data_IF_954534570168
#
_entry.id   IF_954534570168
#
_cell.length_a   1.000
_cell.length_b   1.000
_cell.length_c   1.000
_cell.angle_alpha   90.00
_cell.angle_beta   90.00
_cell.angle_gamma   90.00
#
_symmetry.space_group_name_H-M   'P 1'
#
loop_
_entity.id
_entity.type
_entity.pdbx_description
1 polymer ?
#
# COMPACT_ATOMS: atom_id res chain seq x y z
N UNK A 1 17.08 4.03 18.33
CA UNK A 1 15.43 4.23 18.28
C UNK A 1 14.63 3.86 19.56
N UNK A 2 15.36 2.58 19.76
CA UNK A 2 14.22 1.80 20.58
C UNK A 2 14.66 2.20 21.84
N UNK A 3 16.07 3.11 22.51
CA UNK A 3 15.99 3.57 23.83
C UNK A 3 15.55 4.91 23.96
N UNK A 4 14.70 5.50 22.78
CA UNK A 4 14.40 6.48 22.75
C UNK A 4 12.82 6.71 23.36
N UNK A 5 12.45 4.62 23.02
CA UNK A 5 10.67 4.31 23.56
C UNK A 5 10.43 4.21 24.72
N UNK A 6 11.79 3.99 25.73
CA UNK A 6 11.60 3.83 27.14
C UNK A 6 11.72 2.30 26.82
N UNK A 7 12.04 1.46 26.39
CA UNK A 7 12.35 0.35 26.30
C UNK A 7 13.32 -0.66 26.33
N UNK A 8 13.77 -1.71 27.31
CA UNK A 8 15.20 -2.00 27.36
C UNK A 8 15.31 -2.69 25.88
N UNK A 9 16.52 -2.65 25.38
CA UNK A 9 17.31 -3.13 24.34
C UNK A 9 17.20 -4.94 24.37
N UNK A 10 16.00 -5.81 24.03
CA UNK A 10 15.78 -6.90 24.15
C UNK A 10 16.08 -7.56 23.04
N UNK A 11 16.36 -6.80 21.96
CA UNK A 11 16.16 -7.28 20.62
C UNK A 11 15.36 -7.46 19.82
N UNK A 12 13.94 -7.55 20.41
CA UNK A 12 12.65 -7.79 20.01
C UNK A 12 11.78 -7.06 19.65
N UNK A 13 10.87 -7.56 18.49
CA UNK A 13 10.27 -6.28 17.95
C UNK A 13 10.37 -5.73 16.92
N UNK A 14 9.17 -4.90 15.92
CA UNK A 14 9.75 -3.93 14.74
C UNK A 14 9.02 -2.85 15.11
N UNK A 15 9.10 -1.60 14.76
CA UNK A 15 8.84 -0.72 15.07
C UNK A 15 7.72 0.12 13.38
N UNK A 16 6.50 0.23 14.22
CA UNK A 16 5.24 0.63 13.30
C UNK A 16 5.67 2.08 12.86
N UNK A 17 6.22 2.12 11.69
CA UNK A 17 7.07 3.58 11.02
C UNK A 17 5.68 4.17 10.46
N UNK A 18 4.24 3.58 9.93
CA UNK A 18 3.40 4.00 9.31
C UNK A 18 2.21 3.11 9.54
N UNK A 19 0.86 3.37 9.59
CA UNK A 19 -0.46 2.84 9.51
C UNK A 19 -1.04 3.06 8.27
N UNK A 20 -1.35 2.58 7.08
CA UNK A 20 -2.39 3.16 6.05
C UNK A 20 -3.79 3.00 6.30
N UNK A 21 -4.00 4.14 5.99
CA UNK A 21 -6.14 4.74 6.32
C UNK A 21 -6.74 3.38 5.42
N UNK A 22 -7.42 2.87 6.15
CA UNK A 22 -8.93 2.14 5.69
C UNK A 22 -8.13 0.90 5.79
N UNK A 23 -6.55 0.41 6.02
CA UNK A 23 -6.37 -0.38 6.12
C UNK A 23 -6.70 -1.59 7.30
N UNK A 24 -6.14 -2.66 7.82
CA UNK A 24 -7.06 -3.44 8.92
C UNK A 24 -6.39 -3.25 9.88
N UNK A 25 -5.04 -2.06 10.08
CA UNK A 25 -4.44 -1.38 11.02
C UNK A 25 -5.07 -0.45 11.42
N UNK A 26 -5.90 0.07 10.46
CA UNK A 26 -6.22 1.79 10.59
C UNK A 26 -7.37 1.82 12.16
N UNK A 27 -7.03 2.78 12.98
CA UNK A 27 -7.88 2.58 14.30
C UNK A 27 -7.57 1.92 15.12
N UNK A 28 -6.27 0.97 15.18
CA UNK A 28 -5.44 -0.02 16.26
C UNK A 28 -4.05 -0.12 16.34
N UNK A 29 -3.49 -0.14 14.89
CA UNK A 29 -2.13 0.89 15.68
C UNK A 29 -1.68 2.18 14.88
N UNK A 30 -0.78 2.84 16.13
CA UNK A 30 -0.35 3.79 15.75
C UNK A 30 1.33 4.18 15.52
N UNK A 31 1.36 5.30 14.64
CA UNK A 31 3.26 5.20 14.07
C UNK A 31 3.71 5.26 15.27
N UNK A 32 5.06 4.55 15.70
CA UNK A 32 5.99 4.56 17.13
C UNK A 32 5.25 3.62 17.60
N UNK A 33 4.08 3.00 17.55
CA UNK A 33 4.21 1.50 17.97
C UNK A 33 5.28 0.39 18.24
N UNK A 34 5.29 -0.32 18.84
CA UNK A 34 6.44 -1.44 18.48
C UNK A 34 5.92 -2.69 18.40
N UNK A 35 5.71 -3.93 17.78
CA UNK A 35 5.20 -5.06 18.04
C UNK A 35 5.83 -5.70 18.49
N UNK A 36 5.41 -6.43 19.16
CA UNK A 36 6.15 -7.52 20.40
C UNK A 36 6.23 -8.73 19.54
N UNK A 37 4.76 -8.99 19.68
CA UNK A 37 4.17 -10.80 18.82
C UNK A 37 3.01 -10.18 18.29
N UNK A 38 2.99 -11.27 17.60
CA UNK A 38 1.77 -11.23 16.39
C UNK A 38 1.25 -13.29 16.63
N UNK A 39 0.09 -13.35 17.61
CA UNK A 39 -0.98 -14.53 17.80
C UNK A 39 -0.14 -15.47 18.78
N UNK A 40 0.51 -14.61 19.97
CA UNK A 40 1.79 -15.80 20.54
C UNK A 40 2.86 -15.80 19.97
N UNK A 41 3.00 -15.42 18.97
CA UNK A 41 4.56 -15.31 18.19
C UNK A 41 5.37 -14.52 18.39
N UNK A 42 6.46 -14.50 19.44
CA UNK A 42 7.49 -13.44 19.59
C UNK A 42 8.10 -12.59 17.84
N UNK A 43 7.78 -11.52 18.19
CA UNK A 43 8.60 -10.90 16.63
C UNK A 43 10.16 -10.29 16.90
N UNK A 44 10.88 -11.13 15.87
CA UNK A 44 12.55 -10.34 16.61
C UNK A 44 12.96 -9.01 15.84
N UNK A 45 13.86 -8.43 15.87
CA UNK A 45 13.94 -7.16 15.44
C UNK A 45 14.31 -7.22 13.85
N UNK A 46 14.39 -8.42 12.88
CA UNK A 46 14.34 -8.36 11.74
C UNK A 46 13.05 -8.24 11.10
N UNK A 47 12.20 -8.91 11.96
CA UNK A 47 10.21 -8.88 11.10
C UNK A 47 10.17 -10.11 11.36
N UNK A 48 10.83 -11.11 12.01
CA UNK A 48 10.63 -12.44 11.87
C UNK A 48 9.92 -13.13 12.84
N UNK A 49 8.97 -14.73 12.75
CA UNK A 49 8.86 -14.83 13.91
C UNK A 49 9.16 -16.79 13.32
N UNK A 50 8.60 -17.31 14.68
CA UNK A 50 9.10 -18.91 14.26
C UNK A 50 7.58 -19.25 14.48
N UNK A 51 7.08 -19.92 13.30
CA UNK A 51 6.08 -20.99 12.62
C UNK A 51 6.90 -22.68 12.99
N UNK A 52 6.30 -22.80 13.62
CA UNK A 52 6.97 -24.68 13.42
C UNK A 52 8.29 -24.64 13.38
N UNK A 53 8.89 -24.20 14.30
CA UNK A 53 10.55 -23.59 14.48
C UNK A 53 11.11 -23.46 13.76
N UNK A 54 10.49 -23.03 12.09
CA UNK A 54 11.19 -21.96 10.90
C UNK A 54 11.25 -20.60 11.36
N UNK A 55 11.93 -19.98 11.11
CA UNK A 55 11.87 -18.68 10.82
C UNK A 55 11.01 -17.88 9.58
N UNK A 56 9.99 -17.51 9.32
CA UNK A 56 9.09 -16.67 8.45
C UNK A 56 9.32 -15.28 8.72
N UNK A 57 9.06 -14.36 7.90
CA UNK A 57 8.42 -13.21 8.39
C UNK A 57 6.81 -13.13 8.51
N UNK A 58 6.79 -12.01 9.76
CA UNK A 58 5.41 -11.82 10.01
C UNK A 58 4.33 -11.88 9.49
N UNK A 59 4.21 -11.12 8.38
CA UNK A 59 3.62 -11.23 7.40
C UNK A 59 2.83 -12.83 6.78
N UNK A 60 3.28 -13.75 6.73
CA UNK A 60 3.49 -14.90 6.57
C UNK A 60 1.73 -15.80 7.85
N UNK A 61 2.01 -15.11 9.07
CA UNK A 61 0.71 -14.89 9.92
C UNK A 61 -0.45 -14.82 9.52
N UNK A 62 -0.35 -13.66 9.20
CA UNK A 62 -1.61 -12.68 8.22
C UNK A 62 -1.50 -13.08 7.02
N UNK A 63 -1.36 -13.72 5.83
CA UNK A 63 -1.53 -14.06 4.78
C UNK A 63 -2.21 -15.64 5.06
N UNK A 64 -1.92 -16.25 6.23
CA UNK A 64 -2.94 -17.84 6.37
C UNK A 64 -4.01 -17.25 6.70
N UNK A 65 -4.72 -16.37 7.13
CA UNK A 65 -5.75 -15.92 7.31
C UNK A 65 -7.05 -15.01 6.83
N UNK A 66 -8.46 -15.29 6.79
CA UNK A 66 -8.99 -15.13 5.83
C UNK A 66 -9.60 -13.60 6.20
N UNK A 67 -10.18 -12.94 5.10
CA UNK A 67 -10.73 -11.51 5.80
C UNK A 67 -12.11 -11.85 6.72
N UNK A 68 -12.04 -10.87 7.28
CA UNK A 68 -13.01 -11.57 8.85
C UNK A 68 -12.43 -12.10 9.92
N UNK A 69 -11.53 -12.67 10.18
CA UNK A 69 -10.51 -13.04 11.27
C UNK A 69 -9.83 -12.17 11.90
N UNK A 70 -9.47 -12.39 13.07
CA UNK A 70 -8.29 -11.00 13.77
C UNK A 70 -7.07 -11.89 14.17
N UNK A 71 -6.37 -10.73 14.21
CA UNK A 71 -4.88 -10.96 14.65
C UNK A 71 -4.30 -10.43 16.12
N UNK A 72 -4.24 -10.92 17.21
CA UNK A 72 -3.49 -10.34 18.19
C UNK A 72 -2.49 -9.82 18.47
N UNK A 73 -2.12 -8.65 18.97
CA UNK A 73 -1.19 -7.81 19.02
C UNK A 73 -0.68 -7.71 20.04
N UNK A 74 0.62 -8.28 20.71
CA UNK A 74 1.59 -7.35 21.40
C UNK A 74 2.19 -6.44 21.49
N UNK A 75 1.87 -5.22 21.76
CA UNK A 75 1.97 -3.77 21.27
C UNK A 75 2.78 -3.08 22.50
N UNK A 76 4.17 -2.73 22.32
CA UNK A 76 4.74 -1.07 23.04
C UNK A 76 3.97 -0.03 22.56
N UNK A 77 3.50 0.71 23.22
CA UNK A 77 2.66 2.12 23.07
C UNK A 77 3.18 2.83 24.38
N UNK A 78 3.65 3.75 23.99
CA UNK A 78 3.61 5.25 25.28
C UNK A 78 4.56 4.27 26.95
N UNK A 79 5.22 3.89 26.42
CA UNK A 79 5.89 2.87 27.66
C UNK A 79 4.81 1.77 28.91
N UNK A 80 4.37 1.31 28.07
CA UNK A 80 3.36 0.05 28.06
C UNK A 80 2.84 -0.59 27.17
N UNK A 81 2.71 -2.25 27.88
CA UNK A 81 2.53 -3.32 26.89
C UNK A 81 0.63 -3.21 26.91
N UNK A 82 -0.25 -3.25 25.52
CA UNK A 82 -1.20 -2.99 25.21
C UNK A 82 -1.54 -4.61 24.64
N UNK A 83 -2.85 -5.06 24.41
CA UNK A 83 -2.88 -6.07 23.49
C UNK A 83 -3.82 -5.90 22.85
N UNK A 84 -4.36 -5.79 21.46
CA UNK A 84 -5.06 -5.53 20.45
C UNK A 84 -5.12 -6.48 19.69
N UNK A 85 -6.67 -6.49 19.13
CA UNK A 85 -7.00 -7.72 18.45
C UNK A 85 -7.07 -6.58 17.23
N UNK A 86 -6.71 -7.13 16.19
CA UNK A 86 -7.02 -6.43 15.03
C UNK A 86 -8.24 -7.02 13.78
N UNK A 87 -9.40 -6.99 13.58
CA UNK A 87 -9.73 -7.46 12.70
C UNK A 87 -9.56 -7.23 10.60
N UNK A 88 -9.49 -8.71 10.22
CA UNK A 88 -8.78 -8.55 9.02
C UNK A 88 -10.12 -8.03 7.58
N UNK A 89 -9.39 -7.04 7.29
CA UNK A 89 -10.22 -6.63 6.22
C UNK A 89 -9.28 -6.99 4.95
N UNK A 90 -10.92 -7.07 3.80
CA UNK A 90 -10.25 -7.52 2.75
C UNK A 90 -9.06 -6.53 1.84
N UNK A 91 -7.82 -6.85 1.60
CA UNK A 91 -6.98 -6.14 1.13
C UNK A 91 -7.53 -5.13 -0.42
N UNK A 92 -7.67 -4.15 0.28
CA UNK A 92 -8.41 -3.24 -0.89
C UNK A 92 -6.79 -2.69 -1.46
N UNK A 93 -6.37 -3.24 -3.01
CA UNK A 93 -5.49 -2.89 -3.05
C UNK A 93 -5.28 -1.81 -3.74
N UNK A 94 -4.51 -0.85 -3.66
CA UNK A 94 -4.56 1.28 -4.46
C UNK A 94 -4.23 0.72 -6.18
N UNK A 95 -5.32 0.78 -6.79
CA UNK A 95 -5.52 0.34 -8.13
C UNK A 95 -4.37 0.23 -8.88
N UNK A 96 -3.38 1.24 -8.13
CA UNK A 96 -1.93 1.10 -9.30
C UNK A 96 -1.48 -0.36 -8.87
N UNK A 97 -1.29 -1.06 -7.99
CA UNK A 97 -0.90 -2.44 -7.81
C UNK A 97 -2.12 -3.80 -8.19
N UNK A 98 -3.78 -3.18 -8.45
CA UNK A 98 -4.39 -4.35 -8.73
C UNK A 98 -3.65 -4.62 -10.66
N UNK A 99 -3.93 -5.81 -10.47
CA UNK A 99 -3.64 -6.77 -11.88
C UNK A 99 -5.60 -7.18 -12.18
N UNK A 100 -5.73 -6.66 -13.12
CA UNK A 100 -7.14 -6.51 -13.85
C UNK A 100 -7.06 -7.65 -14.92
N UNK A 101 -7.33 -9.10 -14.91
CA UNK A 101 -7.44 -10.05 -15.69
C UNK A 101 -8.66 -10.29 -16.85
N UNK A 102 -9.73 -9.73 -15.96
CA UNK A 102 -11.51 -9.45 -16.28
C UNK A 102 -11.83 -8.40 -15.34
N UNK A 103 -12.83 -7.62 -15.71
CA UNK A 103 -13.21 -7.26 -16.99
C UNK A 103 -12.46 -6.33 -18.27
N UNK A 104 -12.86 -5.94 -19.19
CA UNK A 104 -11.99 -5.01 -19.90
C UNK A 104 -12.22 -3.40 -19.20
N UNK A 105 -10.69 -2.79 -19.52
CA UNK A 105 -10.40 -1.64 -18.57
C UNK A 105 -11.45 -0.60 -19.12
N UNK A 106 -11.79 0.14 -17.67
CA UNK A 106 -13.24 1.25 -17.59
C UNK A 106 -12.37 1.76 -18.09
N UNK A 107 -13.22 3.00 -19.10
CA UNK A 107 -12.63 4.26 -19.29
C UNK A 107 -13.74 5.37 -19.49
N UNK A 108 -13.41 6.40 -19.51
CA UNK A 108 -14.55 7.55 -19.38
C UNK A 108 -14.19 8.25 -20.73
N UNK A 109 -14.38 8.90 -21.94
CA UNK A 109 -14.48 9.72 -23.24
C UNK A 109 -15.14 10.48 -23.12
N UNK A 110 -14.48 11.73 -23.18
CA UNK A 110 -15.36 13.28 -22.98
C UNK A 110 -14.75 14.54 -23.43
N UNK A 111 -15.13 15.12 -24.63
CA UNK A 111 -14.19 16.15 -25.88
C UNK A 111 -13.08 15.67 -26.23
N UNK A 112 -12.73 14.12 -26.84
CA UNK A 112 -11.94 13.59 -27.43
C UNK A 112 -10.77 13.21 -26.01
N UNK A 113 -10.71 13.09 -25.07
CA UNK A 113 -9.92 13.19 -23.59
C UNK A 113 -10.34 11.80 -22.86
N UNK A 114 -9.44 10.57 -23.13
CA UNK A 114 -9.67 9.37 -22.47
C UNK A 114 -8.83 9.43 -21.09
N UNK A 115 -9.99 9.27 -20.08
CA UNK A 115 -9.56 8.72 -18.70
C UNK A 115 -10.15 7.62 -18.34
N UNK A 116 -8.93 7.13 -17.43
CA UNK A 116 -9.13 5.89 -16.98
C UNK A 116 -8.31 5.74 -15.87
N UNK A 117 -8.72 4.39 -15.32
CA UNK A 117 -8.09 4.14 -13.57
C UNK A 117 -6.88 3.69 -13.74
N UNK A 118 -5.78 4.55 -12.55
CA UNK A 118 -4.30 3.91 -12.73
C UNK A 118 -4.25 2.82 -12.25
N UNK A 119 -4.01 1.37 -13.10
CA UNK A 119 -4.13 0.11 -12.76
C UNK A 119 -2.78 0.15 -12.73
N UNK A 120 -2.21 -1.49 -12.65
CA UNK A 120 -1.07 -1.82 -12.90
C UNK A 120 -0.65 -2.10 -14.46
N UNK A 121 -2.23 -2.73 -14.62
CA UNK A 121 -1.96 -3.12 -16.36
C UNK A 121 -1.37 -1.84 -17.71
N UNK A 122 -1.93 -1.06 -16.63
CA UNK A 122 -1.87 0.90 -17.83
C UNK A 122 -0.95 1.29 -17.05
N UNK A 123 -0.14 0.78 -16.01
CA UNK A 123 1.08 1.08 -15.71
C UNK A 123 2.27 0.54 -16.78
N UNK A 124 1.75 -1.10 -17.02
CA UNK A 124 2.92 -1.90 -17.58
C UNK A 124 3.17 -1.09 -18.96
N UNK A 125 1.67 -1.01 -19.56
CA UNK A 125 1.58 -0.52 -20.97
C UNK A 125 2.17 1.16 -20.98
N UNK A 126 2.12 1.71 -20.29
CA UNK A 126 2.69 3.14 -20.18
C UNK A 126 4.25 2.94 -19.85
N UNK A 127 4.28 2.15 -19.05
CA UNK A 127 6.41 2.34 -19.02
C UNK A 127 6.65 1.24 -19.74
N UNK A 128 6.17 0.43 -20.93
CA UNK A 128 7.15 -0.05 -21.86
C UNK A 128 7.13 0.92 -23.04
N UNK A 129 5.72 2.17 -23.12
CA UNK A 129 6.09 3.11 -23.98
C UNK A 129 7.24 4.19 -23.99
N UNK A 130 7.87 4.61 -24.66
CA UNK A 130 8.86 5.45 -25.02
C UNK A 130 8.81 6.50 -24.25
N UNK A 131 7.72 6.83 -23.91
CA UNK A 131 7.82 8.27 -22.94
C UNK A 131 8.10 8.10 -21.54
N UNK A 132 9.65 8.16 -21.29
CA UNK A 132 10.51 8.43 -20.05
C UNK A 132 9.84 9.82 -19.23
N UNK A 133 8.85 10.51 -19.72
CA UNK A 133 8.43 11.58 -18.97
C UNK A 133 7.29 10.94 -17.83
N UNK A 134 6.48 10.00 -18.18
CA UNK A 134 5.48 9.08 -18.10
C UNK A 134 6.08 7.97 -16.95
N UNK A 135 6.89 7.45 -17.28
CA UNK A 135 7.76 6.36 -16.19
C UNK A 135 8.32 6.85 -15.38
N UNK A 136 8.89 8.19 -15.48
CA UNK A 136 9.54 8.91 -14.32
C UNK A 136 8.40 9.37 -13.26
N UNK A 137 7.30 10.20 -13.78
CA UNK A 137 6.18 10.48 -12.91
C UNK A 137 5.44 9.04 -12.08
N UNK A 138 4.82 8.40 -12.44
CA UNK A 138 4.65 7.10 -12.38
C UNK A 138 5.61 6.47 -10.79
N UNK A 139 6.99 6.19 -11.49
CA UNK A 139 8.42 5.89 -10.02
C UNK A 139 8.16 7.06 -9.20
N UNK A 140 7.97 8.49 -9.31
CA UNK A 140 7.73 8.95 -8.17
C UNK A 140 6.43 9.24 -7.77
N UNK A 141 5.64 9.47 -8.25
CA UNK A 141 3.92 8.53 -7.44
C UNK A 141 3.79 7.62 -6.28
N UNK A 142 4.57 5.95 -6.82
CA UNK A 142 5.03 5.16 -6.01
C UNK A 142 5.89 5.25 -5.33
N UNK A 143 6.86 6.02 -5.01
CA UNK A 143 8.19 6.43 -4.61
C UNK A 143 7.81 7.51 -2.90
N UNK A 144 7.13 8.37 -4.05
CA UNK A 144 6.42 9.43 -3.03
C UNK A 144 5.19 8.55 -2.28
N UNK A 145 4.59 7.92 -2.32
CA UNK A 145 3.33 7.23 -1.28
C UNK A 145 2.31 8.30 -1.62
N UNK A 146 2.39 8.67 -3.04
CA UNK A 146 0.49 9.82 -2.88
C UNK A 146 0.02 9.04 -3.27
N UNK A 147 0.00 7.45 -3.90
CA UNK A 147 -1.13 6.50 -3.77
C UNK A 147 -1.88 6.52 -2.14
N UNK A 148 -1.31 6.83 -1.44
CA UNK A 148 -1.85 6.88 -0.02
C UNK A 148 -2.97 8.08 0.25
N UNK A 149 -3.17 8.75 -0.58
CA UNK A 149 -3.94 10.50 -0.76
C UNK A 149 -5.03 10.03 -1.61
N UNK A 150 -4.49 9.48 -2.65
CA UNK A 150 -5.42 8.71 -3.63
C UNK A 150 -5.09 7.49 -4.29
N UNK A 151 -5.73 6.19 -3.15
CA UNK A 151 -6.08 5.22 -3.51
C UNK A 151 -6.27 4.98 -5.02
N UNK A 152 -7.36 5.58 -5.69
CA UNK A 152 -7.76 4.63 -6.52
C UNK A 152 -7.72 5.93 -7.62
N UNK A 153 -6.53 6.75 -8.47
CA UNK A 153 -6.20 7.57 -9.13
C UNK A 153 -6.79 7.68 -10.52
N UNK A 154 -6.94 8.38 -11.05
CA UNK A 154 -7.64 8.60 -12.07
C UNK A 154 -6.59 9.76 -13.01
N UNK A 155 -6.43 9.24 -14.45
CA UNK A 155 -5.36 9.68 -15.36
C UNK A 155 -5.97 9.47 -16.19
N UNK A 156 -5.18 10.88 -17.41
CA UNK A 156 -5.60 11.30 -18.67
C UNK A 156 -4.97 10.46 -19.79
N UNK A 157 -5.13 9.28 -20.07
CA UNK A 157 -4.36 8.36 -20.57
C UNK A 157 -4.16 8.65 -22.06
N UNK A 158 -5.19 9.46 -23.05
CA UNK A 158 -5.12 9.84 -24.07
C UNK A 158 -5.58 10.91 -24.40
N UNK A 159 -5.87 11.58 -25.82
CA UNK A 159 -6.33 12.70 -26.18
C UNK A 159 -6.41 12.22 -27.86
N UNK A 160 -7.56 12.09 -28.20
CA UNK A 160 -7.81 11.30 -29.64
C UNK A 160 -7.92 13.11 -30.38
N UNK A 161 -7.10 12.76 -31.42
CA UNK A 161 -6.96 14.07 -32.25
C UNK A 161 -8.09 15.10 -32.79
N UNK A 162 -8.06 15.70 -32.39
CA UNK A 162 -9.35 16.83 -33.04
C UNK A 162 -8.19 18.49 -32.70
N UNK A 163 -9.10 19.62 -33.80
CA UNK A 163 -8.82 20.39 -33.83
C UNK A 163 -8.80 21.44 -32.62
N UNK A 164 -9.41 20.86 -31.70
CA UNK A 164 -9.84 21.71 -30.62
C UNK A 164 -9.67 21.70 -29.39
N UNK A 165 -8.51 19.94 -29.66
CA UNK A 165 -7.95 19.48 -28.28
C UNK A 165 -6.67 19.21 -28.51
N UNK A 166 -5.86 19.30 -29.74
CA UNK A 166 -4.24 18.89 -29.60
C UNK A 166 -3.68 19.61 -28.67
N UNK A 167 -3.74 21.04 -28.15
CA UNK A 167 -3.16 21.29 -27.44
C UNK A 167 -2.93 20.70 -25.89
N UNK A 168 -4.44 20.05 -25.43
CA UNK A 168 -3.98 19.22 -24.55
C UNK A 168 -3.36 18.00 -24.69
N UNK A 169 -2.57 17.14 -25.42
CA UNK A 169 -1.57 16.11 -25.61
C UNK A 169 -0.41 16.27 -24.65
N UNK A 170 -0.02 17.31 -24.00
CA UNK A 170 1.28 17.37 -23.16
C UNK A 170 0.66 17.28 -21.58
N UNK A 171 -0.87 16.82 -21.48
CA UNK A 171 -1.64 16.61 -20.03
C UNK A 171 -1.48 15.00 -19.67
N UNK A 172 -1.50 14.77 -21.09
CA UNK A 172 -1.30 13.10 -21.01
C UNK A 172 -0.38 12.33 -20.03
N UNK A 173 -0.97 11.64 -18.74
CA UNK A 173 -0.36 11.64 -18.11
C UNK A 173 -0.57 11.74 -16.43
N UNK A 174 -1.20 13.10 -16.43
CA UNK A 174 -1.43 14.04 -15.48
C UNK A 174 -2.46 12.93 -14.68
N UNK A 175 -2.33 12.83 -13.09
CA UNK A 175 -2.99 12.37 -12.06
C UNK A 175 -3.80 13.36 -11.53
N UNK A 176 -5.17 13.22 -11.42
CA UNK A 176 -5.96 14.64 -10.75
C UNK A 176 -6.32 13.09 -9.20
#
# INVERSE_FOLDING_TARGET
>A
MRKYLGRPNDGRGVVVTDVFSEGSSDGYLQKGDVLLSIDGHAIESDGSVRLEGKPVQLEEIVERKFAGEEVRLEVWREGKMERIQVPLKPADMFSMYEVLYEPPPRYVLYGGLVFQPLTANLMAVLAGGADLRLKLKYTMFATDQMYREAPKPVILSAVLPDSSNVYLRGLVGQVS
#
